data_IF_067765997702
#
_entry.id   IF_067765997702
#
_cell.length_a   1.000
_cell.length_b   1.000
_cell.length_c   1.000
_cell.angle_alpha   90.00
_cell.angle_beta   90.00
_cell.angle_gamma   90.00
#
_symmetry.space_group_name_H-M   'P 1'
#
loop_
_entity.id
_entity.type
_entity.pdbx_description
1 polymer ?
#
# COMPACT_ATOMS: atom_id res chain seq x y z
N UNK A 1 -25.99 -5.11 -1.05
CA UNK A 1 -24.76 -4.64 -1.04
C UNK A 1 -24.70 -3.59 -2.50
N UNK A 2 -24.52 -4.14 -4.04
CA UNK A 2 -24.05 -3.67 -4.99
C UNK A 2 -25.30 -2.76 -5.53
N UNK A 3 -26.67 -2.80 -5.01
CA UNK A 3 -27.62 -2.02 -5.25
C UNK A 3 -27.46 -0.66 -4.54
N UNK A 4 -26.76 -0.85 -3.02
CA UNK A 4 -26.48 0.52 -2.77
C UNK A 4 -25.15 1.30 -2.81
N UNK A 5 -24.44 0.50 -2.98
CA UNK A 5 -23.16 1.32 -3.99
C UNK A 5 -22.60 1.78 -4.60
N UNK A 6 -23.68 3.31 -4.75
CA UNK A 6 -24.04 4.40 -5.76
C UNK A 6 -22.46 5.86 -5.33
N UNK A 7 -23.06 6.19 -5.81
CA UNK A 7 -21.91 7.74 -6.04
C UNK A 7 -22.22 8.16 -4.85
N UNK A 8 -23.25 8.47 -4.91
CA UNK A 8 -24.09 9.38 -3.36
C UNK A 8 -23.78 8.46 -2.05
N UNK A 9 -23.63 7.01 -2.15
CA UNK A 9 -23.15 6.63 -0.67
C UNK A 9 -21.65 6.55 -0.67
N UNK A 10 -20.97 6.42 -1.39
CA UNK A 10 -19.49 6.95 -1.09
C UNK A 10 -19.36 8.31 -0.57
N UNK A 11 -19.85 9.00 -1.33
CA UNK A 11 -19.95 10.54 -0.93
C UNK A 11 -20.11 10.90 0.54
N UNK A 12 -21.79 10.29 0.77
CA UNK A 12 -22.02 10.32 2.42
C UNK A 12 -21.16 9.38 3.43
N UNK A 13 -20.48 8.27 2.99
CA UNK A 13 -19.19 7.76 3.65
C UNK A 13 -18.24 8.57 3.76
N UNK A 14 -17.74 9.83 2.79
CA UNK A 14 -16.85 10.17 3.18
C UNK A 14 -17.20 11.34 3.90
N UNK A 15 -18.26 12.03 3.86
CA UNK A 15 -18.70 12.93 4.76
C UNK A 15 -18.45 12.70 6.26
N UNK A 16 -19.33 11.68 6.68
CA UNK A 16 -19.11 10.53 7.90
C UNK A 16 -17.90 11.02 8.22
N UNK A 17 -16.77 10.56 7.83
CA UNK A 17 -15.62 10.39 8.24
C UNK A 17 -14.66 12.04 8.16
N UNK A 18 -15.00 12.32 7.41
CA UNK A 18 -14.87 14.22 7.77
C UNK A 18 -15.14 14.99 8.92
N UNK A 19 -17.07 14.47 9.17
CA UNK A 19 -17.46 15.18 10.55
C UNK A 19 -16.88 14.18 11.79
N UNK A 20 -16.39 13.19 11.78
CA UNK A 20 -15.26 12.27 12.86
C UNK A 20 -13.89 12.98 13.16
N UNK A 21 -13.44 13.50 11.93
CA UNK A 21 -11.74 14.14 12.19
C UNK A 21 -12.58 15.42 12.51
N UNK A 22 -13.10 16.63 11.95
CA UNK A 22 -13.31 17.81 13.00
C UNK A 22 -14.12 17.19 14.19
N UNK A 23 -14.95 16.39 14.66
CA UNK A 23 -15.05 16.19 16.16
C UNK A 23 -13.90 16.07 16.88
N UNK A 24 -12.54 15.08 16.45
CA UNK A 24 -11.75 14.94 17.15
C UNK A 24 -10.90 15.72 17.51
N UNK A 25 -10.55 16.75 16.04
CA UNK A 25 -9.73 17.72 16.07
C UNK A 25 -10.55 19.87 17.20
N UNK A 26 -11.56 19.40 18.00
CA UNK A 26 -12.89 20.55 18.34
C UNK A 26 -12.80 19.92 19.55
N UNK A 27 -12.33 20.28 21.02
CA UNK A 27 -12.75 19.51 21.86
C UNK A 27 -14.11 20.43 22.76
N UNK A 28 -14.64 20.86 21.71
CA UNK A 28 -15.95 21.56 22.21
C UNK A 28 -17.41 20.88 21.31
N UNK A 29 -16.67 20.06 20.70
CA UNK A 29 -17.80 19.37 19.52
C UNK A 29 -17.97 18.30 20.20
N UNK A 30 -17.02 17.47 20.84
CA UNK A 30 -16.81 16.22 21.20
C UNK A 30 -17.71 15.37 21.74
N UNK A 31 -18.75 15.84 21.90
CA UNK A 31 -19.69 14.73 22.96
C UNK A 31 -21.10 14.13 22.25
N UNK A 32 -21.39 14.75 21.25
CA UNK A 32 -23.04 14.26 20.99
C UNK A 32 -23.19 13.91 19.39
N UNK A 33 -22.53 13.93 18.51
CA UNK A 33 -22.49 13.70 16.73
C UNK A 33 -22.64 12.28 16.14
N UNK A 34 -21.50 11.53 16.99
CA UNK A 34 -20.85 10.27 16.63
C UNK A 34 -20.73 9.29 17.25
N UNK A 35 -20.59 8.43 17.47
CA UNK A 35 -20.51 7.54 18.56
C UNK A 35 -18.80 7.15 18.29
N UNK A 36 -18.85 6.43 19.81
CA UNK A 36 -17.35 6.20 19.73
C UNK A 36 -16.64 4.71 18.57
N UNK A 37 -18.08 4.43 18.28
CA UNK A 37 -18.00 2.64 17.33
C UNK A 37 -17.95 3.54 15.87
N UNK A 38 -18.34 4.55 15.41
CA UNK A 38 -18.65 5.33 14.39
C UNK A 38 -17.54 4.72 13.21
N UNK A 39 -15.97 4.87 13.74
CA UNK A 39 -15.21 4.34 13.02
C UNK A 39 -15.20 3.05 12.38
N UNK A 40 -15.62 2.40 13.05
CA UNK A 40 -15.72 0.82 12.80
C UNK A 40 -16.33 0.37 11.99
N UNK A 41 -17.36 0.83 12.21
CA UNK A 41 -18.44 0.99 11.37
C UNK A 41 -18.55 1.65 9.40
N UNK A 42 -17.81 2.65 9.72
CA UNK A 42 -17.69 3.24 8.52
C UNK A 42 -16.14 2.44 7.73
N UNK A 43 -15.44 2.27 8.76
CA UNK A 43 -14.52 1.07 7.88
C UNK A 43 -14.96 -0.22 7.09
N UNK A 44 -15.71 -0.71 8.05
CA UNK A 44 -16.46 -1.96 7.88
C UNK A 44 -17.36 -1.85 6.63
N UNK A 45 -18.32 -1.04 6.02
CA UNK A 45 -19.15 -0.17 5.09
C UNK A 45 -18.01 -0.23 3.68
N UNK A 46 -16.89 0.18 3.89
CA UNK A 46 -15.97 0.79 2.99
C UNK A 46 -15.16 -0.74 2.25
N UNK A 47 -15.20 -1.50 3.59
CA UNK A 47 -14.29 -2.76 2.95
C UNK A 47 -14.79 -3.74 2.37
N UNK A 48 -16.37 -3.89 2.99
CA UNK A 48 -17.17 -4.62 2.39
C UNK A 48 -17.90 -3.95 1.41
N UNK A 49 -17.90 -2.75 0.94
CA UNK A 49 -18.31 -2.62 -0.23
C UNK A 49 -17.49 -2.57 -1.54
N UNK A 50 -16.19 -2.22 -0.83
CA UNK A 50 -15.07 -2.62 -1.85
C UNK A 50 -14.43 -4.03 -2.51
N UNK A 51 -14.96 -4.59 -1.74
CA UNK A 51 -15.00 -6.09 -2.03
C UNK A 51 -15.33 -6.44 -3.50
N UNK A 52 -16.25 -5.54 -3.76
CA UNK A 52 -16.63 -5.47 -5.15
C UNK A 52 -16.02 -4.24 -6.46
N UNK A 53 -15.09 -5.45 -7.05
CA UNK A 53 -14.27 -4.62 -7.85
C UNK A 53 -14.76 -3.56 -9.06
N UNK A 54 -15.93 -3.89 -9.26
CA UNK A 54 -17.05 -2.70 -10.14
C UNK A 54 -17.36 -1.24 -9.41
N UNK A 55 -17.11 -1.17 -8.15
CA UNK A 55 -17.31 0.44 -7.26
C UNK A 55 -15.75 0.66 -6.89
N UNK A 56 -14.70 0.39 -7.16
CA UNK A 56 -13.24 0.87 -6.62
C UNK A 56 -13.44 2.13 -6.95
N UNK A 57 -13.46 2.36 -8.67
CA UNK A 57 -13.11 3.65 -9.32
C UNK A 57 -14.33 4.55 -8.09
N UNK A 58 -15.50 4.05 -8.52
CA UNK A 58 -16.25 5.00 -8.58
C UNK A 58 -15.93 5.58 -6.67
N UNK A 59 -15.87 4.81 -6.01
CA UNK A 59 -15.70 5.02 -4.45
C UNK A 59 -14.18 6.23 -4.39
N UNK A 60 -13.28 6.32 -5.09
CA UNK A 60 -12.15 6.60 -5.40
C UNK A 60 -12.42 8.53 -5.99
N UNK A 61 -13.44 8.13 -6.82
CA UNK A 61 -13.80 9.75 -7.28
C UNK A 61 -14.40 9.96 -6.31
N UNK A 62 -15.10 9.51 -5.62
CA UNK A 62 -16.17 9.77 -4.31
C UNK A 62 -15.29 10.41 -3.40
N UNK A 63 -14.00 10.54 -3.25
CA UNK A 63 -13.24 10.83 -2.03
C UNK A 63 -12.66 9.45 -1.28
N UNK A 64 -13.06 8.48 -1.83
CA UNK A 64 -12.93 7.06 -0.55
C UNK A 64 -11.04 7.03 -0.29
N UNK A 65 -10.66 7.71 -1.02
CA UNK A 65 -8.96 7.01 -0.92
C UNK A 65 -8.68 8.35 0.40
N UNK A 66 -9.26 9.51 0.40
CA UNK A 66 -9.03 10.39 1.29
C UNK A 66 -9.41 10.67 2.52
N UNK A 67 -10.83 9.28 2.61
CA UNK A 67 -11.35 9.29 3.77
C UNK A 67 -10.66 8.07 4.62
N UNK A 68 -10.23 7.09 3.98
CA UNK A 68 -9.67 5.58 4.34
C UNK A 68 -8.25 6.09 4.62
N UNK A 69 -7.35 7.24 3.93
CA UNK A 69 -6.39 7.49 5.00
C UNK A 69 -6.45 8.19 6.58
N UNK A 70 -7.27 8.99 6.14
CA UNK A 70 -8.07 9.75 7.59
C UNK A 70 -8.35 8.76 8.51
N UNK A 71 -8.85 7.83 8.15
CA UNK A 71 -9.27 7.00 9.19
C UNK A 71 -7.81 5.82 10.16
N UNK A 72 -7.35 6.19 9.08
CA UNK A 72 -5.36 5.16 9.26
C UNK A 72 -4.99 6.53 10.40
N UNK A 73 -4.96 7.45 10.66
CA UNK A 73 -4.11 8.52 10.98
C UNK A 73 -3.56 8.36 12.39
N UNK A 74 -3.49 7.37 12.84
CA UNK A 74 -3.08 6.66 14.26
C UNK A 74 -2.04 5.51 14.01
N UNK A 75 -2.08 4.88 12.39
CA UNK A 75 -1.04 3.79 12.19
C UNK A 75 0.32 4.11 12.36
N UNK A 76 1.15 3.20 12.65
CA UNK A 76 2.33 3.23 12.89
C UNK A 76 3.09 2.05 12.96
N UNK A 77 3.91 1.67 12.16
CA UNK A 77 4.81 0.82 12.01
C UNK A 77 5.65 0.34 13.45
N UNK A 78 5.56 -1.01 13.81
CA UNK A 78 6.10 -1.32 15.05
C UNK A 78 5.05 -1.19 16.29
N UNK A 79 3.90 -0.27 16.20
CA UNK A 79 2.75 0.27 17.08
C UNK A 79 2.26 -1.33 17.44
N UNK A 80 1.16 -1.14 18.46
CA UNK A 80 0.40 -2.27 18.98
C UNK A 80 -0.16 -2.92 17.98
N UNK A 81 -0.23 -3.88 18.31
CA UNK A 81 -0.46 -5.16 17.34
C UNK A 81 -2.04 -4.69 17.70
N UNK A 82 -2.96 -5.02 16.26
CA UNK A 82 -4.80 -4.72 16.39
C UNK A 82 -5.34 -5.26 17.79
N UNK A 83 -5.92 -5.20 18.35
CA UNK A 83 -7.00 -5.78 19.13
C UNK A 83 -7.91 -6.93 18.22
N UNK A 84 -7.55 -7.87 18.41
CA UNK A 84 -8.14 -9.02 17.88
C UNK A 84 -9.33 -9.83 18.67
N UNK A 85 -10.62 -9.54 18.24
CA UNK A 85 -11.34 -10.50 18.96
C UNK A 85 -11.94 -11.66 17.70
N UNK A 86 -13.13 -12.47 18.39
CA UNK A 86 -13.88 -12.91 17.04
C UNK A 86 -14.54 -12.45 16.36
N UNK A 87 -14.27 -12.37 15.02
CA UNK A 87 -15.10 -10.86 14.23
C UNK A 87 -14.65 -9.48 14.13
N UNK A 88 -13.49 -9.30 15.19
CA UNK A 88 -13.33 -7.83 15.46
C UNK A 88 -12.05 -7.64 15.23
N UNK A 89 -11.68 -6.46 14.11
CA UNK A 89 -10.51 -5.70 13.86
C UNK A 89 -10.42 -4.19 14.24
N UNK A 90 -9.36 -3.60 14.73
CA UNK A 90 -9.29 -2.01 15.37
C UNK A 90 -9.51 -1.21 13.69
N UNK A 91 -10.59 -0.37 13.87
CA UNK A 91 -10.99 0.19 12.80
C UNK A 91 -10.02 1.31 12.05
N UNK A 92 -8.63 1.31 12.20
CA UNK A 92 -7.90 1.72 11.43
C UNK A 92 -7.20 0.63 10.36
N UNK A 93 -7.26 -0.44 11.45
CA UNK A 93 -6.82 -1.71 9.80
C UNK A 93 -7.30 -2.23 9.02
N UNK A 94 -8.75 -1.77 9.62
CA UNK A 94 -10.35 -2.13 8.58
C UNK A 94 -9.93 -1.47 7.17
N UNK A 95 -9.50 0.39 7.90
CA UNK A 95 -9.94 0.93 6.77
C UNK A 95 -8.71 1.34 5.74
N UNK A 96 -7.12 0.51 6.21
CA UNK A 96 -6.18 0.25 5.42
C UNK A 96 -6.15 -0.81 4.73
N UNK A 97 -6.95 -1.95 5.14
CA UNK A 97 -7.60 -3.26 4.23
C UNK A 97 -8.27 -2.66 3.48
N UNK A 98 -9.58 -1.94 3.34
CA UNK A 98 -9.97 -1.20 2.57
C UNK A 98 -9.18 -0.68 1.37
N UNK A 99 -8.03 0.08 1.63
CA UNK A 99 -7.53 1.26 1.30
C UNK A 99 -6.70 0.05 -0.26
N UNK A 100 -6.20 -1.06 0.95
CA UNK A 100 -5.36 -2.05 -0.62
C UNK A 100 -6.46 -2.04 -1.50
N UNK A 101 -7.30 -2.76 -1.48
CA UNK A 101 -8.53 -3.16 -2.39
C UNK A 101 -8.44 -1.97 -3.54
N UNK A 102 -8.56 -0.66 -3.22
CA UNK A 102 -8.39 0.60 -4.29
C UNK A 102 -7.14 0.38 -4.80
N UNK A 103 -6.05 0.56 -4.31
CA UNK A 103 -4.48 0.52 -4.25
C UNK A 103 -4.29 -0.81 -5.57
N UNK A 104 -4.98 -2.01 -5.01
CA UNK A 104 -3.98 -3.10 -6.24
C UNK A 104 -5.42 -2.63 -7.31
N UNK A 105 -6.44 -2.32 -7.43
CA UNK A 105 -7.11 -2.35 -8.80
C UNK A 105 -6.61 -1.32 -9.98
N UNK A 106 -6.70 -0.04 -9.12
CA UNK A 106 -6.44 1.09 -9.82
C UNK A 106 -5.03 1.61 -10.15
N UNK A 107 -4.83 2.47 -11.20
CA UNK A 107 -3.85 3.24 -11.39
C UNK A 107 -3.54 4.27 -10.18
N UNK A 108 -2.38 4.18 -9.67
CA UNK A 108 -2.33 4.93 -8.10
C UNK A 108 -1.97 6.63 -8.87
N UNK A 109 -1.53 6.65 -10.24
CA UNK A 109 -0.99 8.13 -10.57
C UNK A 109 -2.20 8.94 -10.92
N UNK A 110 -3.41 8.56 -10.69
CA UNK A 110 -4.84 8.80 -11.35
C UNK A 110 -5.83 8.70 -9.64
N UNK A 111 -5.74 8.15 -9.56
CA UNK A 111 -6.43 7.83 -8.42
C UNK A 111 -6.36 8.46 -6.86
N UNK A 112 -4.37 8.67 -6.95
CA UNK A 112 -4.32 9.06 -5.38
C UNK A 112 -3.72 10.38 -5.78
N UNK A 113 -3.93 11.33 -5.63
CA UNK A 113 -2.33 12.74 -5.31
C UNK A 113 -1.27 12.54 -4.94
N UNK A 114 -0.20 12.68 -5.15
CA UNK A 114 1.35 12.73 -4.92
C UNK A 114 1.39 12.85 -3.35
N UNK A 115 0.59 13.48 -2.17
CA UNK A 115 0.54 13.15 -1.10
C UNK A 115 0.19 12.06 -0.25
N UNK A 116 -0.90 11.44 -1.00
CA UNK A 116 -1.66 10.36 -0.42
C UNK A 116 -1.43 9.10 -1.32
N UNK A 117 -0.91 8.71 -2.04
CA UNK A 117 0.17 7.48 -2.50
C UNK A 117 1.54 7.51 -1.16
N UNK A 118 1.90 8.57 -1.22
CA UNK A 118 3.29 8.44 0.17
C UNK A 118 2.29 8.11 1.16
N UNK A 119 1.15 8.88 1.59
CA UNK A 119 0.80 8.70 3.33
C UNK A 119 0.36 6.93 3.35
N UNK A 120 -0.27 6.84 1.82
CA UNK A 120 -0.56 5.15 1.55
C UNK A 120 0.29 4.11 1.95
N UNK A 121 1.39 4.08 1.97
CA UNK A 121 2.41 3.65 2.45
C UNK A 121 2.60 2.82 3.51
N UNK A 122 2.57 3.54 4.61
CA UNK A 122 2.63 3.66 6.10
C UNK A 122 1.31 2.49 6.56
N UNK A 123 0.08 2.99 6.43
CA UNK A 123 -1.11 1.96 6.69
C UNK A 123 -0.78 0.67 5.81
N UNK A 124 -0.42 0.42 4.75
CA UNK A 124 -0.19 -0.68 4.11
C UNK A 124 1.00 -1.16 4.78
N UNK A 125 2.25 -1.11 5.08
CA UNK A 125 3.13 -1.77 5.89
C UNK A 125 2.74 -2.05 7.31
N UNK A 126 1.86 -1.75 7.62
CA UNK A 126 1.41 -1.78 8.94
C UNK A 126 0.73 -3.00 9.17
N UNK A 127 -0.57 -3.42 7.93
CA UNK A 127 -0.68 -4.14 7.65
C UNK A 127 -0.38 -5.81 7.10
N UNK A 128 0.75 -5.50 6.09
CA UNK A 128 1.46 -6.31 5.36
C UNK A 128 2.59 -7.17 6.71
N UNK A 129 2.67 -6.50 7.57
CA UNK A 129 3.26 -6.83 9.08
C UNK A 129 2.56 -8.06 9.81
N UNK A 130 1.46 -8.12 9.63
CA UNK A 130 0.47 -9.06 10.16
C UNK A 130 -0.19 -10.45 10.08
N UNK A 131 0.69 -11.00 11.05
CA UNK A 131 0.92 -12.61 10.58
C UNK A 131 -0.48 -13.45 10.64
N UNK A 132 -1.12 -12.96 11.36
CA UNK A 132 -2.29 -13.82 11.38
C UNK A 132 -3.46 -13.55 10.28
N UNK A 133 -3.07 -12.65 9.71
CA UNK A 133 -4.57 -12.41 8.82
C UNK A 133 -3.67 -12.37 7.20
N UNK A 134 -3.04 -13.82 6.97
CA UNK A 134 -2.70 -13.99 5.78
C UNK A 134 -3.81 -12.98 4.19
N UNK A 135 -4.63 -12.83 4.43
CA UNK A 135 -5.59 -12.25 3.18
C UNK A 135 -5.01 -10.78 3.10
N UNK A 136 -5.37 -10.42 4.08
CA UNK A 136 -4.97 -8.91 4.59
C UNK A 136 -3.45 -8.27 4.26
N UNK A 137 -2.66 -9.49 4.67
CA UNK A 137 -1.21 -9.09 4.33
C UNK A 137 -0.88 -9.50 3.06
N UNK A 138 -1.16 -10.47 2.87
CA UNK A 138 -1.04 -10.78 0.84
C UNK A 138 -1.67 -9.34 0.45
N UNK A 139 -3.10 -8.86 0.27
CA UNK A 139 -3.33 -8.18 -0.39
C UNK A 139 -3.07 -6.57 -0.27
N UNK A 140 -1.95 -6.20 1.32
CA UNK A 140 -1.42 -5.03 1.39
C UNK A 140 -0.16 -5.12 0.71
N UNK A 141 0.37 -6.25 0.61
CA UNK A 141 1.66 -6.57 -0.78
C UNK A 141 1.44 -6.36 -2.05
N UNK A 142 0.29 -6.49 -2.56
CA UNK A 142 0.45 -6.46 -3.61
C UNK A 142 -0.41 -4.91 -3.82
N UNK A 143 -0.92 -4.61 -2.85
CA UNK A 143 -1.07 -2.72 -3.32
C UNK A 143 0.28 -2.19 -3.01
N UNK A 144 0.68 -2.40 -2.34
CA UNK A 144 2.37 -2.15 -2.05
C UNK A 144 3.17 -2.12 -3.56
N UNK A 145 3.04 -3.05 -4.26
CA UNK A 145 3.52 -3.16 -5.39
C UNK A 145 3.09 -2.63 -6.65
N UNK A 146 1.97 -2.32 -6.43
CA UNK A 146 1.59 -1.34 -7.68
C UNK A 146 1.84 -0.02 -7.13
N UNK A 147 1.75 0.36 -5.91
CA UNK A 147 2.46 2.06 -5.16
C UNK A 147 3.44 2.40 -5.79
N UNK A 148 4.54 1.14 -5.15
CA UNK A 148 5.61 1.50 -5.92
C UNK A 148 6.32 1.74 -7.19
N UNK A 149 5.76 0.89 -8.23
CA UNK A 149 5.62 1.17 -9.22
C UNK A 149 5.54 2.07 -10.37
N UNK A 150 4.44 3.27 -9.32
CA UNK A 150 3.75 4.37 -9.85
C UNK A 150 4.84 5.30 -10.63
N UNK A 151 6.13 5.90 -9.69
CA UNK A 151 6.92 6.43 -10.03
C UNK A 151 8.03 6.42 -9.13
N UNK A 152 9.75 7.12 -9.33
CA UNK A 152 10.29 7.04 -9.09
C UNK A 152 10.82 8.00 -7.18
N UNK A 153 9.26 8.78 -7.24
CA UNK A 153 9.70 9.62 -5.84
C UNK A 153 8.98 8.57 -4.94
N UNK A 154 7.90 7.99 -5.45
CA UNK A 154 7.60 6.61 -4.48
C UNK A 154 8.44 6.03 -4.09
N UNK A 155 8.79 5.03 -4.73
CA UNK A 155 9.96 4.34 -4.55
C UNK A 155 11.22 4.87 -3.58
N UNK A 156 11.71 6.10 -4.04
CA UNK A 156 12.48 7.07 -2.93
C UNK A 156 11.98 7.16 -1.67
N UNK A 157 10.47 7.27 -1.46
CA UNK A 157 10.07 7.54 0.05
C UNK A 157 9.82 6.56 0.74
N UNK A 158 9.36 5.50 0.04
CA UNK A 158 9.33 3.62 0.58
C UNK A 158 10.30 3.52 0.93
N UNK A 159 11.73 3.44 0.53
CA UNK A 159 13.16 3.27 0.61
C UNK A 159 13.70 4.09 1.90
N UNK A 160 13.22 5.30 2.27
CA UNK A 160 13.32 6.15 3.49
C UNK A 160 12.65 5.46 4.82
N UNK A 161 11.74 4.40 4.69
CA UNK A 161 11.19 3.79 5.17
C UNK A 161 11.61 2.46 6.11
N UNK A 162 12.57 2.46 7.00
CA UNK A 162 13.96 1.31 7.49
C UNK A 162 13.31 0.12 7.49
N UNK A 163 12.01 0.39 7.99
CA UNK A 163 11.13 -1.25 8.81
C UNK A 163 10.45 -1.66 7.57
N UNK A 164 10.28 -1.17 6.18
CA UNK A 164 9.59 -1.36 4.95
C UNK A 164 10.32 -2.31 4.64
N UNK A 165 11.93 -2.64 4.33
CA UNK A 165 12.58 -3.60 4.33
C UNK A 165 12.64 -4.98 4.61
N UNK A 166 12.61 -4.58 6.07
CA UNK A 166 12.21 -5.90 6.82
C UNK A 166 11.09 -6.85 6.62
N UNK A 167 9.64 -5.68 6.55
CA UNK A 167 8.79 -6.36 6.09
C UNK A 167 8.99 -7.26 4.80
N UNK A 168 9.87 -6.71 3.69
CA UNK A 168 9.62 -7.31 2.44
C UNK A 168 10.75 -8.78 2.51
N UNK A 169 11.79 -8.44 3.39
CA UNK A 169 12.70 -9.17 3.95
C UNK A 169 11.61 -11.18 4.63
N UNK A 170 11.19 -10.82 4.98
CA UNK A 170 10.10 -11.38 5.93
C UNK A 170 9.10 -11.98 4.95
N UNK A 171 9.11 -11.50 4.47
CA UNK A 171 7.47 -11.98 3.30
C UNK A 171 7.98 -12.95 2.44
N UNK A 172 9.76 -12.46 2.08
CA UNK A 172 9.71 -13.56 0.76
C UNK A 172 10.52 -14.92 1.23
N UNK A 173 10.63 -14.94 2.78
CA UNK A 173 10.76 -16.44 3.05
C UNK A 173 9.77 -16.85 3.85
N UNK A 174 8.50 -16.41 3.48
CA UNK A 174 7.14 -16.76 4.03
C UNK A 174 6.80 -18.70 3.75
N UNK A 175 6.02 -18.65 4.95
CA UNK A 175 5.70 -20.29 4.19
C UNK A 175 4.40 -20.38 2.89
N UNK A 176 3.62 -19.05 2.90
CA UNK A 176 2.27 -18.83 2.28
C UNK A 176 3.10 -18.62 0.85
N UNK A 177 2.64 -19.10 -0.37
CA UNK A 177 3.52 -18.99 -1.90
C UNK A 177 2.61 -17.61 -1.83
N UNK A 178 1.51 -17.07 -1.83
CA UNK A 178 0.92 -16.03 -2.13
C UNK A 178 1.51 -14.58 -1.64
N UNK A 179 2.21 -14.57 -0.68
CA UNK A 179 2.42 -13.39 -0.06
C UNK A 179 3.87 -13.48 -0.69
N UNK A 180 5.04 -14.60 -0.56
CA UNK A 180 5.92 -14.75 -1.03
C UNK A 180 5.92 -14.27 -2.50
N UNK A 181 5.26 -14.61 -3.42
CA UNK A 181 5.26 -13.82 -4.72
C UNK A 181 4.52 -12.35 -4.57
N UNK A 182 3.74 -11.53 -4.12
CA UNK A 182 3.97 -10.53 -3.79
C UNK A 182 5.02 -9.53 -3.38
N UNK A 183 5.62 -10.50 -2.46
CA UNK A 183 7.02 -9.69 -1.82
C UNK A 183 7.86 -9.63 -2.84
N UNK A 184 8.20 -10.82 -3.63
CA UNK A 184 9.31 -11.21 -4.86
C UNK A 184 8.55 -9.95 -5.54
N UNK A 185 7.76 -9.44 -6.10
CA UNK A 185 7.21 -8.78 -6.93
C UNK A 185 7.36 -7.36 -6.74
N UNK A 186 7.18 -7.10 -5.38
CA UNK A 186 7.68 -5.86 -4.41
C UNK A 186 8.85 -5.49 -4.66
N UNK A 187 9.89 -6.86 -4.46
CA UNK A 187 10.99 -6.42 -4.22
C UNK A 187 11.37 -6.12 -5.99
N UNK A 188 10.93 -6.97 -7.16
CA UNK A 188 11.39 -6.50 -8.67
C UNK A 188 11.15 -5.05 -9.01
N UNK A 189 10.07 -4.48 -8.27
CA UNK A 189 9.90 -3.10 -8.77
C UNK A 189 10.87 -2.28 -7.75
N UNK A 190 11.57 -2.84 -6.76
CA UNK A 190 12.50 -1.60 -5.89
C UNK A 190 14.11 -1.98 -6.70
N UNK A 191 14.21 -2.68 -7.38
CA UNK A 191 15.68 -3.20 -8.28
C UNK A 191 16.30 -2.12 -8.15
N UNK A 192 14.93 -1.18 -9.06
CA UNK A 192 15.78 0.08 -10.36
C UNK A 192 15.95 1.31 -8.79
N UNK A 193 15.74 1.07 -7.55
CA UNK A 193 15.77 2.19 -6.41
C UNK A 193 17.11 1.56 -5.90
N UNK A 194 18.06 2.67 -6.26
CA UNK A 194 19.52 2.55 -5.75
C UNK A 194 20.09 2.58 -4.21
N UNK A 195 19.06 2.93 -3.39
CA UNK A 195 19.27 2.51 -1.60
C UNK A 195 19.00 1.05 -1.73
N UNK A 196 17.81 0.95 -2.41
CA UNK A 196 17.54 -0.80 -2.33
C UNK A 196 18.71 -1.22 -2.58
N UNK A 197 19.29 -1.10 -3.89
CA UNK A 197 20.44 -2.16 -4.28
C UNK A 197 21.45 -1.71 -3.57
N UNK A 198 21.56 -0.69 -3.15
CA UNK A 198 23.11 -0.81 -2.36
C UNK A 198 22.90 -1.49 -1.23
N UNK A 199 21.56 -1.35 -0.22
CA UNK A 199 21.59 -2.54 0.51
C UNK A 199 22.11 -3.59 0.62
N UNK A 200 21.55 -4.19 -0.75
CA UNK A 200 20.86 -6.07 -0.59
C UNK A 200 21.71 -6.46 -1.39
N UNK A 201 22.50 -5.59 -2.70
CA UNK A 201 23.25 -6.48 -3.55
C UNK A 201 24.74 -5.96 -3.12
N UNK A 202 24.69 -4.54 -2.90
CA UNK A 202 26.73 -4.30 -3.10
C UNK A 202 26.91 -3.74 -4.63
N UNK A 203 26.59 -3.90 -5.68
CA UNK A 203 26.95 -3.65 -6.77
C UNK A 203 28.47 -2.88 -6.78
N UNK A 204 29.09 -3.61 -7.48
CA UNK A 204 30.74 -2.65 -7.83
C UNK A 204 30.17 -1.45 -8.98
N UNK A 205 31.29 -0.98 -8.84
CA UNK A 205 31.19 0.38 -9.84
C UNK A 205 30.92 0.27 -10.79
N UNK A 206 30.65 -0.84 -11.89
CA UNK A 206 30.17 -1.03 -13.18
C UNK A 206 29.03 -1.35 -13.11
N UNK A 207 28.71 -2.16 -12.61
CA UNK A 207 27.50 -2.91 -12.03
C UNK A 207 26.34 -1.14 -11.51
N UNK A 208 27.02 -0.60 -10.56
CA UNK A 208 26.26 0.85 -10.37
C UNK A 208 26.31 1.63 -11.65
N UNK A 209 27.07 1.77 -12.86
CA UNK A 209 27.13 2.36 -13.43
C UNK A 209 25.92 1.92 -14.41
N UNK A 210 25.88 0.88 -15.06
CA UNK A 210 25.02 0.08 -15.94
C UNK A 210 23.49 0.10 -15.07
N UNK A 211 23.49 0.16 -13.76
CA UNK A 211 22.14 0.42 -13.36
C UNK A 211 21.92 1.64 -13.73
N UNK A 212 22.11 2.87 -13.27
CA UNK A 212 22.11 4.16 -13.78
C UNK A 212 21.65 4.32 -15.11
N UNK A 213 21.97 3.83 -16.37
CA UNK A 213 22.26 3.83 -17.65
C UNK A 213 20.34 3.04 -17.77
N UNK A 214 20.08 2.01 -17.16
CA UNK A 214 18.37 1.13 -17.11
C UNK A 214 17.33 1.80 -16.68
N UNK A 215 18.18 2.49 -15.48
CA UNK A 215 17.07 3.61 -14.78
C UNK A 215 16.33 4.49 -15.69
N UNK A 216 17.73 5.30 -16.29
CA UNK A 216 17.23 6.68 -17.54
C UNK A 216 16.11 6.12 -18.50
N UNK A 217 16.19 4.67 -18.64
CA UNK A 217 14.94 3.88 -19.89
C UNK A 217 13.81 3.89 -19.28
N UNK A 218 13.75 3.68 -17.89
CA UNK A 218 11.70 3.50 -17.08
C UNK A 218 11.11 2.72 -18.31
N UNK A 219 11.71 1.57 -18.71
CA UNK A 219 10.81 0.44 -19.47
C UNK A 219 10.62 -0.68 -18.30
N UNK A 220 9.18 -1.31 -18.27
CA UNK A 220 8.96 -2.31 -17.70
C UNK A 220 10.25 -4.08 -17.96
N UNK A 221 10.28 -4.04 -18.83
CA UNK A 221 11.76 -5.05 -19.40
C UNK A 221 13.11 -4.54 -18.89
N UNK A 222 13.42 -3.71 -18.31
CA UNK A 222 14.20 -3.21 -17.85
C UNK A 222 14.58 -3.84 -16.03
N UNK A 223 13.43 -3.82 -15.78
CA UNK A 223 13.63 -4.42 -14.39
C UNK A 223 14.45 -6.12 -14.74
N UNK A 224 14.26 -7.28 -15.77
CA UNK A 224 14.87 -7.97 -15.63
C UNK A 224 16.05 -8.28 -15.99
N UNK A 225 16.66 -7.22 -16.98
CA UNK A 225 18.30 -6.73 -17.00
C UNK A 225 18.87 -6.64 -15.75
N UNK A 226 17.93 -5.51 -14.86
CA UNK A 226 18.38 -5.57 -13.57
C UNK A 226 18.88 -6.50 -12.49
N UNK A 227 17.66 -7.66 -12.67
CA UNK A 227 18.21 -8.50 -12.53
C UNK A 227 19.29 -9.35 -12.40
N UNK A 228 19.34 -9.74 -13.71
CA UNK A 228 20.39 -10.24 -14.81
C UNK A 228 21.86 -9.65 -14.01
N UNK A 229 22.02 -8.12 -14.35
CA UNK A 229 22.79 -7.25 -13.61
C UNK A 229 23.45 -7.75 -12.44
N UNK A 230 22.30 -7.70 -11.59
CA UNK A 230 22.56 -8.12 -9.96
C UNK A 230 22.98 -9.87 -9.35
N UNK A 231 22.95 -10.79 -10.54
CA UNK A 231 23.23 -11.54 -10.50
C UNK A 231 24.41 -12.14 -11.01
N UNK A 232 25.37 -10.99 -11.83
CA UNK A 232 26.44 -11.05 -12.48
C UNK A 232 26.97 -11.67 -13.62
N UNK A 233 25.59 -12.29 -14.45
CA UNK A 233 24.97 -12.76 -15.71
C UNK A 233 25.01 -11.79 -16.37
N UNK A 234 26.53 -11.05 -16.60
CA UNK A 234 26.20 -9.95 -17.62
C UNK A 234 26.32 -9.72 -19.19
N UNK A 235 26.63 -11.55 -19.53
CA UNK A 235 26.55 -12.03 -20.84
C UNK A 235 25.18 -12.13 -21.06
N UNK A 236 24.40 -11.98 -20.29
CA UNK A 236 22.95 -12.86 -20.60
C UNK A 236 21.88 -10.89 -20.98
N UNK A 237 22.35 -10.31 -20.27
CA UNK A 237 21.87 -9.22 -20.44
C UNK A 237 21.10 -8.78 -21.69
N UNK A 238 21.49 -8.88 -22.47
CA UNK A 238 21.43 -8.88 -24.18
C UNK A 238 20.08 -9.56 -24.50
N UNK A 239 20.10 -11.15 -23.94
CA UNK A 239 19.15 -12.00 -23.99
C UNK A 239 17.67 -11.33 -23.74
N UNK A 240 17.59 -10.70 -22.54
CA UNK A 240 16.59 -9.78 -21.90
C UNK A 240 16.00 -8.77 -22.98
N UNK A 241 15.28 -9.39 -23.97
CA UNK A 241 14.45 -8.63 -24.95
C UNK A 241 13.06 -7.96 -24.20
#
# INVERSE_FOLDING_TARGET
IKRLSTPRYFTLLASIVSCLKCSDDHPYLTKGMLSKHSPYYVSSLYYVSLQQHEVRGMAAQAGAVKALLSLCSGLKIGARKPSIGPGYMDAPYIAAHALSLIAISLNPAICFNDQSIMDSIVPLLCISNFEHANLSRFEALLALTNIVSANSDVRNYFAMIESGFNIIETAIFDSNALIKKAAVELTTNMLVNKKFVDKYFCPDQFISQKLIEVENRDRKTERIRIFVLLAGEIDDIDLCR
#
